data_IF_975836943012
#
_entry.id   IF_975836943012
#
_cell.length_a   1.000
_cell.length_b   1.000
_cell.length_c   1.000
_cell.angle_alpha   90.00
_cell.angle_beta   90.00
_cell.angle_gamma   90.00
#
_symmetry.space_group_name_H-M   'P 1'
#
loop_
_entity.id
_entity.type
_entity.pdbx_description
1 polymer ?
#
# COMPACT_ATOMS: atom_id res chain seq x y z
N UNK A 1 -15.11 0.96 -4.91
CA UNK A 1 -14.91 -0.07 -3.70
C UNK A 1 -13.48 0.05 -3.85
N UNK A 2 -13.02 -0.41 -2.56
CA UNK A 2 -11.32 -0.08 -2.42
C UNK A 2 -11.06 -1.59 -2.75
N UNK A 3 -9.34 -1.89 -3.89
CA UNK A 3 -9.06 -3.14 -3.72
C UNK A 3 -8.84 -3.61 -2.57
N UNK A 4 -8.00 -2.97 -1.40
CA UNK A 4 -7.58 -3.20 -0.29
C UNK A 4 -8.16 -2.73 0.96
N UNK A 5 -8.15 -3.82 1.94
CA UNK A 5 -9.18 -3.11 3.73
C UNK A 5 -7.79 -3.31 4.28
N UNK A 6 -7.57 -2.27 5.09
CA UNK A 6 -6.37 -2.58 6.26
C UNK A 6 -7.40 -1.97 7.34
N UNK A 7 -7.01 -3.11 8.55
CA UNK A 7 -7.91 -2.70 9.61
C UNK A 7 -7.34 -3.23 10.80
N UNK A 8 -7.75 -2.73 12.00
CA UNK A 8 -6.72 -2.67 13.63
C UNK A 8 -7.35 -4.17 13.85
N UNK A 9 -6.81 -5.29 14.23
CA UNK A 9 -7.30 -6.22 14.91
C UNK A 9 -6.31 -6.39 16.24
N UNK A 10 -6.56 -6.06 17.17
CA UNK A 10 -5.94 -5.69 18.54
C UNK A 10 -4.68 -5.06 18.54
N UNK A 11 -3.74 -5.18 18.37
CA UNK A 11 -2.34 -4.90 18.40
C UNK A 11 -1.80 -5.19 16.49
N UNK A 12 -2.71 -5.64 15.66
CA UNK A 12 -2.03 -6.12 14.60
C UNK A 12 -2.87 -5.18 13.57
N UNK A 13 -2.25 -5.15 12.47
CA UNK A 13 -2.61 -4.73 10.82
C UNK A 13 -3.18 -5.66 10.20
N UNK A 14 -4.80 -6.18 9.82
CA UNK A 14 -4.99 -6.93 9.06
C UNK A 14 -5.28 -6.40 7.51
N UNK A 15 -4.81 -7.17 6.97
CA UNK A 15 -5.02 -6.60 4.96
C UNK A 15 -5.91 -7.71 4.44
N UNK A 16 -6.78 -7.40 4.26
CA UNK A 16 -7.80 -7.74 3.30
C UNK A 16 -8.14 -7.39 1.74
N UNK A 17 -7.48 -8.17 1.09
CA UNK A 17 -7.82 -7.93 -0.74
C UNK A 17 -9.69 -7.98 -1.17
N UNK A 18 -9.96 -7.34 -1.76
CA UNK A 18 -10.94 -7.46 -2.26
C UNK A 18 -10.60 -8.13 -3.45
N UNK A 19 -11.27 -9.08 -3.65
CA UNK A 19 -11.49 -10.34 -4.28
C UNK A 19 -12.52 -10.51 -5.06
N UNK A 20 -13.45 -9.53 -5.17
CA UNK A 20 -15.30 -9.73 -5.33
C UNK A 20 -14.76 -9.64 -7.10
N UNK A 21 -14.55 -8.98 -7.86
CA UNK A 21 -14.65 -8.32 -9.03
C UNK A 21 -13.69 -10.04 -10.21
N UNK A 22 -12.91 -10.65 -9.45
CA UNK A 22 -12.25 -11.74 -9.81
C UNK A 22 -12.60 -12.86 -9.72
N UNK A 23 -13.20 -13.56 -10.74
CA UNK A 23 -13.77 -15.03 -10.86
C UNK A 23 -12.79 -15.86 -10.41
N UNK A 24 -13.67 -16.49 -9.27
CA UNK A 24 -13.19 -17.85 -9.14
C UNK A 24 -12.80 -19.25 -9.96
N UNK A 25 -11.05 -18.63 -11.26
CA UNK A 25 -11.29 -19.79 -11.90
C UNK A 25 -10.79 -21.16 -11.13
N UNK A 26 -11.59 -22.11 -11.68
CA UNK A 26 -10.88 -23.31 -11.46
C UNK A 26 -10.99 -24.45 -12.77
N UNK A 27 -10.07 -25.15 -13.13
CA UNK A 27 -9.90 -26.49 -14.18
C UNK A 27 -11.12 -27.30 -13.92
N UNK A 28 -11.91 -27.66 -14.66
CA UNK A 28 -13.13 -28.83 -14.66
C UNK A 28 -12.00 -29.97 -14.09
N UNK A 29 -12.86 -30.65 -13.51
CA UNK A 29 -12.04 -32.21 -12.81
C UNK A 29 -12.53 -33.20 -14.36
N UNK A 30 -13.64 -32.96 -14.82
CA UNK A 30 -14.01 -33.34 -16.17
C UNK A 30 -12.87 -33.64 -17.00
N UNK A 31 -12.03 -32.43 -17.62
CA UNK A 31 -11.07 -32.16 -18.64
C UNK A 31 -9.93 -33.34 -17.74
N UNK A 32 -9.72 -33.37 -16.45
CA UNK A 32 -8.44 -33.88 -16.18
C UNK A 32 -9.03 -35.61 -16.09
N UNK A 33 -10.42 -36.18 -15.86
CA UNK A 33 -10.63 -37.39 -15.84
C UNK A 33 -10.43 -37.91 -17.32
N UNK A 34 -10.94 -37.17 -18.20
CA UNK A 34 -10.97 -37.59 -19.80
C UNK A 34 -9.51 -38.07 -20.53
N UNK A 35 -8.56 -37.30 -19.93
CA UNK A 35 -7.16 -37.40 -20.00
C UNK A 35 -6.91 -38.65 -19.02
N UNK A 36 -7.37 -38.65 -17.95
CA UNK A 36 -7.11 -39.76 -17.06
C UNK A 36 -7.14 -41.54 -17.88
N UNK A 37 -8.51 -41.23 -18.24
CA UNK A 37 -8.90 -42.65 -18.82
C UNK A 37 -8.48 -43.46 -20.07
N UNK A 38 -7.83 -42.51 -20.71
CA UNK A 38 -7.17 -42.60 -22.14
C UNK A 38 -7.93 -43.04 -22.98
N UNK A 39 -9.17 -42.43 -23.28
CA UNK A 39 -10.36 -42.82 -24.29
C UNK A 39 -10.02 -41.70 -25.46
N UNK A 40 -9.21 -40.82 -24.98
CA UNK A 40 -8.54 -39.87 -26.16
C UNK A 40 -7.92 -40.12 -27.38
N UNK A 41 -7.74 -39.35 -28.08
CA UNK A 41 -6.77 -39.49 -29.12
C UNK A 41 -5.99 -38.93 -28.62
N UNK A 42 -4.33 -38.88 -29.61
CA UNK A 42 -3.31 -38.52 -28.92
C UNK A 42 -3.37 -37.02 -29.35
N UNK A 43 -4.32 -36.41 -30.85
CA UNK A 43 -4.44 -35.20 -30.70
C UNK A 43 -4.96 -34.42 -30.02
N UNK A 44 -6.81 -35.12 -29.53
CA UNK A 44 -7.09 -34.10 -28.12
C UNK A 44 -6.66 -34.42 -27.19
N UNK A 45 -5.80 -35.48 -26.90
CA UNK A 45 -5.06 -35.21 -25.44
C UNK A 45 -4.11 -34.14 -25.45
N UNK A 46 -3.13 -34.13 -26.58
CA UNK A 46 -2.52 -32.68 -26.86
C UNK A 46 -3.07 -31.67 -26.50
N UNK A 47 -4.41 -31.16 -27.23
CA UNK A 47 -5.14 -29.97 -27.09
C UNK A 47 -5.15 -29.63 -26.04
N UNK A 48 -6.10 -30.69 -25.34
CA UNK A 48 -6.71 -31.00 -23.94
C UNK A 48 -5.34 -30.05 -22.95
N UNK A 49 -4.67 -30.98 -22.95
CA UNK A 49 -3.12 -30.68 -21.86
C UNK A 49 -2.59 -29.07 -22.29
N UNK A 50 -2.63 -28.69 -23.56
CA UNK A 50 -2.56 -26.99 -23.88
C UNK A 50 -3.25 -26.57 -22.78
N UNK A 51 -4.37 -26.56 -23.50
CA UNK A 51 -5.67 -25.78 -22.62
C UNK A 51 -5.27 -25.81 -21.01
N UNK A 52 -5.60 -26.59 -20.96
CA UNK A 52 -5.14 -26.96 -19.40
C UNK A 52 -3.66 -26.01 -18.84
N UNK A 53 -2.91 -26.21 -19.48
CA UNK A 53 -1.64 -25.34 -19.04
C UNK A 53 -1.69 -23.69 -18.81
N UNK A 54 -2.58 -23.44 -20.21
CA UNK A 54 -2.76 -22.48 -20.37
C UNK A 54 -3.91 -21.92 -19.35
N UNK A 55 -4.55 -22.94 -18.58
CA UNK A 55 -5.61 -21.84 -17.66
C UNK A 55 -4.64 -22.14 -16.26
N UNK A 56 -3.92 -22.73 -16.02
CA UNK A 56 -2.98 -23.05 -14.98
C UNK A 56 -2.65 -21.95 -14.70
N UNK A 57 -1.80 -21.17 -16.03
CA UNK A 57 -0.87 -20.67 -16.08
C UNK A 57 -1.64 -18.71 -15.88
N UNK A 58 -2.75 -18.83 -16.25
CA UNK A 58 -3.69 -17.70 -15.82
C UNK A 58 -3.75 -17.71 -14.67
N UNK A 59 -4.59 -18.90 -13.74
CA UNK A 59 -4.52 -18.77 -12.65
C UNK A 59 -3.66 -18.31 -11.81
N UNK A 60 -2.55 -18.66 -11.51
CA UNK A 60 -1.06 -18.65 -11.22
C UNK A 60 -0.61 -17.22 -11.62
N UNK A 61 -0.92 -16.67 -12.68
CA UNK A 61 -0.55 -15.03 -12.85
C UNK A 61 -1.70 -14.12 -11.79
N UNK A 62 -3.16 -14.45 -12.32
CA UNK A 62 -3.84 -13.60 -11.32
C UNK A 62 -3.44 -13.94 -9.42
N UNK A 63 -3.28 -15.10 -9.00
CA UNK A 63 -2.63 -15.20 -7.67
C UNK A 63 -1.10 -14.62 -7.20
N UNK A 64 -0.49 -14.79 -8.46
CA UNK A 64 0.73 -13.94 -7.96
C UNK A 64 0.80 -12.48 -7.61
N UNK A 65 -0.38 -11.98 -8.94
CA UNK A 65 -0.51 -10.31 -8.58
C UNK A 65 -1.66 -9.95 -7.73
N UNK A 66 -1.95 -10.57 -7.11
CA UNK A 66 -2.75 -11.04 -5.36
C UNK A 66 -1.45 -10.70 -4.34
N UNK A 67 -0.77 -11.53 -4.46
CA UNK A 67 0.41 -12.32 -3.37
C UNK A 67 1.37 -10.79 -3.55
N UNK A 68 1.27 -10.03 -5.05
CA UNK A 68 2.44 -8.79 -4.96
C UNK A 68 1.90 -7.78 -4.32
N UNK A 69 0.36 -7.31 -4.03
CA UNK A 69 -0.19 -6.21 -3.80
C UNK A 69 -0.26 -6.15 -2.27
N UNK A 70 -0.43 -7.35 -1.88
CA UNK A 70 -0.27 -7.97 -0.55
C UNK A 70 0.56 -7.81 0.15
N UNK A 71 1.89 -7.89 -0.86
CA UNK A 71 3.16 -8.00 0.07
C UNK A 71 3.66 -6.63 0.17
N UNK A 72 3.25 -6.03 -1.00
CA UNK A 72 3.63 -3.76 -1.27
C UNK A 72 2.80 -3.38 -0.04
N UNK A 73 1.42 -3.76 -0.04
CA UNK A 73 1.03 -3.10 1.26
C UNK A 73 1.35 -3.29 2.35
N UNK A 74 1.98 -5.10 2.78
CA UNK A 74 2.67 -5.06 4.03
C UNK A 74 3.59 -4.09 4.35
N UNK A 75 4.36 -3.58 3.31
CA UNK A 75 5.79 -3.26 3.32
C UNK A 75 5.09 -1.58 3.47
N UNK A 76 4.24 -1.05 2.61
CA UNK A 76 3.54 0.21 3.22
C UNK A 76 3.18 0.46 4.82
N UNK A 77 2.34 -0.45 4.78
CA UNK A 77 1.94 -0.91 6.72
C UNK A 77 3.07 -0.55 7.66
N UNK A 78 4.31 -1.26 7.25
CA UNK A 78 5.45 -1.20 8.21
C UNK A 78 6.05 -0.43 7.76
N UNK A 79 6.39 0.28 7.28
CA UNK A 79 6.78 2.15 6.84
C UNK A 79 6.01 3.29 7.45
N UNK A 80 4.70 2.96 7.37
CA UNK A 80 4.04 3.95 7.32
C UNK A 80 2.90 3.98 8.96
N UNK A 81 3.28 2.75 9.63
CA UNK A 81 3.11 2.93 11.08
C UNK A 81 2.28 4.12 11.68
N UNK A 82 2.98 5.01 11.59
CA UNK A 82 2.30 6.34 12.35
C UNK A 82 1.34 6.99 11.66
N UNK A 83 1.10 6.90 10.19
CA UNK A 83 0.25 7.21 9.89
C UNK A 83 -1.16 6.11 9.74
N UNK A 84 -1.24 5.11 9.91
CA UNK A 84 -2.34 4.27 10.21
C UNK A 84 -2.87 4.71 11.51
N UNK A 85 -2.11 4.93 12.56
CA UNK A 85 -2.24 5.15 14.18
C UNK A 85 -2.95 6.79 14.37
N UNK A 86 -2.00 7.74 13.61
CA UNK A 86 -2.67 9.45 13.22
C UNK A 86 -3.20 10.16 12.93
N UNK A 87 -2.89 9.18 11.53
CA UNK A 87 -3.72 10.15 10.28
C UNK A 87 -2.16 10.92 8.93
N UNK A 88 -2.99 11.41 8.22
CA UNK A 88 -2.07 12.07 7.21
C UNK A 88 -0.66 12.80 7.74
N UNK A 89 -0.81 13.72 8.97
CA UNK A 89 0.17 14.23 9.62
C UNK A 89 1.42 13.91 9.87
N UNK A 90 0.99 12.06 10.17
CA UNK A 90 2.34 11.28 10.20
C UNK A 90 2.86 10.39 9.31
N UNK A 91 2.50 11.04 7.54
CA UNK A 91 3.04 10.54 6.69
C UNK A 91 4.73 10.43 6.80
N UNK A 92 5.38 9.25 6.61
CA UNK A 92 6.93 9.41 6.10
C UNK A 92 6.74 9.18 4.82
N UNK A 93 8.58 10.15 4.32
CA UNK A 93 8.49 9.87 2.89
C UNK A 93 8.61 7.94 2.34
N UNK A 94 8.21 8.03 1.27
CA UNK A 94 8.53 6.51 0.84
C UNK A 94 8.75 6.67 -0.92
N UNK A 95 9.70 5.97 -1.40
CA UNK A 95 9.69 5.47 -2.62
C UNK A 95 9.48 4.16 -2.86
N UNK A 96 9.57 4.45 -4.32
CA UNK A 96 9.07 2.77 -5.01
C UNK A 96 10.13 1.89 -4.76
N UNK A 97 11.70 2.52 -5.10
CA UNK A 97 12.63 1.37 -5.27
C UNK A 97 12.65 0.58 -3.49
N UNK A 98 12.26 1.81 -2.80
CA UNK A 98 12.38 1.37 -1.18
C UNK A 98 11.15 -0.20 -0.78
N UNK A 99 10.24 0.23 -1.22
CA UNK A 99 9.45 -1.24 -1.66
C UNK A 99 9.69 -2.23 -2.55
N UNK A 100 10.18 -1.74 -3.54
CA UNK A 100 10.56 -3.03 -4.22
C UNK A 100 11.62 -3.85 -3.92
N UNK A 101 12.39 -3.30 -3.35
CA UNK A 101 13.75 -3.57 -2.74
C UNK A 101 13.63 -4.92 -1.46
N UNK A 102 12.31 -4.32 -0.36
CA UNK A 102 11.45 -5.16 0.71
C UNK A 102 10.90 -6.33 0.11
N UNK A 103 10.10 -5.96 -0.61
CA UNK A 103 9.56 -7.09 -1.70
C UNK A 103 10.04 -8.05 -2.58
N UNK A 104 11.43 -7.66 -3.28
CA UNK A 104 12.19 -8.12 -3.91
C UNK A 104 11.69 -8.31 -5.58
N UNK A 105 11.10 -7.38 -5.88
CA UNK A 105 10.48 -6.99 -7.19
C UNK A 105 11.39 -5.75 -8.19
N UNK A 106 11.19 -5.73 -9.21
CA UNK A 106 11.94 -4.39 -9.77
C UNK A 106 10.26 -3.42 -9.56
N UNK A 107 11.10 -2.04 -9.54
CA UNK A 107 9.95 -0.91 -9.30
C UNK A 107 9.07 -0.44 -10.10
N UNK A 108 9.53 -0.89 -11.62
CA UNK A 108 8.55 -0.84 -12.53
C UNK A 108 6.86 -2.36 -12.17
N UNK A 109 7.23 -3.12 -11.31
CA UNK A 109 6.43 -3.95 -11.03
C UNK A 109 5.89 -3.40 -9.62
N UNK A 110 6.23 -2.97 -8.89
CA UNK A 110 5.63 -2.14 -7.78
C UNK A 110 4.23 -0.84 -8.62
N UNK A 111 5.54 -0.15 -9.40
CA UNK A 111 4.41 0.88 -9.34
C UNK A 111 3.24 0.69 -10.91
N UNK A 112 3.09 -0.85 -11.52
CA UNK A 112 1.76 -1.54 -12.05
C UNK A 112 1.33 -1.74 -11.42
N UNK A 113 1.69 -2.66 -10.28
CA UNK A 113 0.72 -3.02 -9.27
C UNK A 113 -0.14 -2.31 -8.49
N UNK A 114 -0.06 -1.11 -8.11
CA UNK A 114 -0.61 -0.10 -7.45
C UNK A 114 -1.81 1.12 -8.46
N UNK A 115 -1.12 1.21 -9.44
CA UNK A 115 -1.58 2.05 -10.39
C UNK A 115 -3.18 1.29 -10.59
N UNK A 116 -4.00 2.61 -10.19
CA UNK A 116 -5.06 2.83 -10.35
C UNK A 116 -6.08 2.10 -8.81
N UNK A 117 -5.60 1.64 -7.71
CA UNK A 117 -6.29 0.62 -6.77
C UNK A 117 -5.93 1.81 -6.16
N UNK A 118 -6.82 1.52 -5.16
CA UNK A 118 -7.64 2.23 -3.82
C UNK A 118 -7.45 0.95 -2.39
N UNK A 119 -7.23 1.50 -1.57
CA UNK A 119 -6.84 1.37 0.16
C UNK A 119 -7.48 2.13 1.04
N UNK A 120 -8.28 1.38 1.23
CA UNK A 120 -9.54 1.34 2.95
C UNK A 120 -8.26 1.44 4.03
N UNK A 121 -8.10 2.70 4.65
CA UNK A 121 -7.70 2.46 5.99
C UNK A 121 -8.44 3.52 7.22
N UNK A 122 -8.28 3.14 8.79
CA UNK A 122 -9.41 3.82 9.47
C UNK A 122 -9.34 5.01 9.02
N UNK A 123 -8.42 5.92 8.69
CA UNK A 123 -8.34 7.67 8.49
C UNK A 123 -9.30 7.76 6.88
N UNK A 124 -9.80 6.66 5.87
CA UNK A 124 -10.27 7.10 4.88
C UNK A 124 -9.92 6.28 3.97
N UNK A 125 -10.39 6.19 3.09
CA UNK A 125 -9.84 5.40 0.66
C UNK A 125 -8.74 6.59 0.34
N UNK A 126 -7.91 6.06 0.48
CA UNK A 126 -6.19 6.91 -0.40
C UNK A 126 -6.27 5.92 -1.48
N UNK A 127 -5.85 6.72 -2.69
CA UNK A 127 -4.77 5.88 -3.70
C UNK A 127 -3.60 5.58 -3.39
N UNK A 128 -3.23 4.22 -3.23
CA UNK A 128 -2.14 3.96 -2.97
C UNK A 128 -0.94 4.11 -3.31
N UNK A 129 -0.76 5.18 -4.30
CA UNK A 129 0.26 6.02 -4.93
C UNK A 129 0.47 7.32 -3.88
N UNK A 130 -0.71 7.51 -3.34
CA UNK A 130 -0.87 8.63 -2.15
C UNK A 130 0.52 8.36 -1.24
N UNK A 131 0.84 7.18 -0.98
CA UNK A 131 1.63 6.74 -0.19
C UNK A 131 3.33 6.80 -0.26
N UNK A 132 3.32 7.15 -1.60
CA UNK A 132 4.71 7.17 -2.52
C UNK A 132 4.93 8.69 -2.58
N UNK A 133 5.40 9.32 -1.25
CA UNK A 133 5.65 10.90 -1.23
C UNK A 133 7.10 10.80 -1.18
N UNK A 134 8.15 12.15 -1.97
CA UNK A 134 9.34 12.57 -1.46
C UNK A 134 9.37 13.23 -0.16
N UNK A 135 10.30 12.87 0.27
CA UNK A 135 10.66 13.64 1.63
C UNK A 135 11.66 14.32 1.66
N UNK A 136 11.55 15.47 2.77
CA UNK A 136 12.95 16.13 3.35
C UNK A 136 13.13 15.30 4.38
N UNK A 137 14.94 15.65 4.70
CA UNK A 137 15.11 15.37 5.94
C UNK A 137 14.90 17.15 6.44
N UNK A 138 14.55 16.81 7.76
CA UNK A 138 14.22 18.01 8.67
C UNK A 138 15.52 18.29 9.56
N UNK A 139 16.12 19.65 10.33
CA UNK A 139 17.05 19.99 11.04
C UNK A 139 17.17 18.94 11.56
N UNK A 140 16.09 18.52 12.51
CA UNK A 140 15.95 17.55 13.51
C UNK A 140 16.57 15.87 13.05
N UNK A 141 16.43 15.50 11.75
CA UNK A 141 16.89 14.80 11.56
C UNK A 141 15.92 13.50 11.25
N UNK A 142 14.91 14.32 11.37
CA UNK A 142 13.65 13.54 11.19
C UNK A 142 12.90 13.31 9.40
N UNK A 143 12.63 12.50 8.80
CA UNK A 143 12.42 12.33 7.65
C UNK A 143 11.08 12.93 7.66
N UNK A 144 10.02 13.96 6.75
CA UNK A 144 9.50 14.17 6.64
C UNK A 144 8.51 14.59 5.39
N UNK A 145 6.92 13.85 5.38
CA UNK A 145 6.95 13.39 3.54
C UNK A 145 5.92 15.55 3.07
N UNK A 146 6.36 16.14 2.26
CA UNK A 146 5.93 16.84 1.14
C UNK A 146 3.99 17.11 2.02
N UNK A 147 3.48 16.00 1.92
CA UNK A 147 2.20 15.88 2.51
C UNK A 147 1.85 15.80 3.92
N UNK A 148 2.33 15.78 4.53
CA UNK A 148 2.63 16.02 6.08
C UNK A 148 3.02 17.26 6.31
N UNK A 149 3.45 18.11 5.81
CA UNK A 149 4.10 19.22 6.16
C UNK A 149 2.55 19.95 5.18
N UNK A 150 2.29 20.21 4.29
CA UNK A 150 0.89 20.32 3.74
C UNK A 150 0.04 20.33 4.83
N UNK A 151 -0.21 19.23 4.98
CA UNK A 151 -1.58 18.93 5.70
C UNK A 151 -1.01 20.01 7.69
N UNK A 152 -0.26 19.96 8.09
CA UNK A 152 0.02 21.03 8.88
C UNK A 152 0.44 21.74 9.03
N UNK A 153 0.57 22.72 7.69
CA UNK A 153 -0.06 24.44 7.55
C UNK A 153 -0.93 24.43 7.38
N UNK A 154 -1.98 23.36 6.94
CA UNK A 154 -3.50 23.34 6.59
C UNK A 154 -4.42 23.39 7.86
N UNK A 155 -3.21 22.52 8.48
CA UNK A 155 -4.08 22.55 10.55
C UNK A 155 -4.12 23.79 11.33
N UNK A 156 -2.84 24.75 11.01
CA UNK A 156 -1.98 25.84 11.24
C UNK A 156 -2.99 27.05 10.79
N UNK A 157 -3.76 27.08 9.96
CA UNK A 157 -3.99 27.63 9.49
C UNK A 157 -5.73 27.91 9.57
N UNK A 158 -6.28 26.92 9.60
CA UNK A 158 -7.73 26.25 9.93
C UNK A 158 -7.50 27.11 11.67
N UNK A 159 -6.73 27.11 12.73
CA UNK A 159 -6.59 27.45 14.01
C UNK A 159 -6.09 28.54 14.19
N UNK A 160 -5.78 29.54 12.69
CA UNK A 160 -5.12 31.22 12.75
C UNK A 160 -7.20 31.79 12.96
N UNK A 161 -6.28 33.05 13.98
CA UNK A 161 -6.95 34.51 14.29
C UNK A 161 -7.14 35.38 13.47
N UNK A 162 -8.40 35.30 12.62
CA UNK A 162 -8.85 36.04 11.01
C UNK A 162 -8.11 37.72 11.61
N UNK A 163 -7.94 37.85 13.15
CA UNK A 163 -7.84 39.32 13.28
C UNK A 163 -6.36 39.47 13.42
N UNK A 164 -5.33 38.21 13.57
CA UNK A 164 -4.26 38.59 13.24
C UNK A 164 -3.44 36.79 12.71
N UNK A 165 -3.47 37.15 11.28
CA UNK A 165 -2.56 35.93 10.30
C UNK A 165 -1.17 35.68 10.33
N UNK A 166 -1.20 34.86 10.45
CA UNK A 166 0.77 34.34 10.72
C UNK A 166 1.41 34.64 9.72
N UNK A 167 2.22 35.04 9.94
CA UNK A 167 3.93 35.47 8.40
C UNK A 167 3.93 34.20 8.66
N UNK A 168 5.17 33.80 7.26
CA UNK A 168 5.35 32.96 6.65
C UNK A 168 6.75 32.20 8.02
N UNK A 169 6.78 33.41 8.41
CA UNK A 169 8.00 33.31 9.31
C UNK A 169 7.49 32.48 10.55
N UNK A 170 6.48 33.20 11.23
CA UNK A 170 5.64 32.56 12.55
C UNK A 170 4.91 30.97 12.44
N UNK A 171 4.58 30.61 11.15
CA UNK A 171 4.30 28.95 10.08
C UNK A 171 5.77 28.13 10.52
N UNK A 172 6.90 28.92 10.03
CA UNK A 172 8.17 27.74 9.61
C UNK A 172 8.35 28.00 11.71
N UNK A 173 8.61 28.68 12.28
CA UNK A 173 8.52 28.72 13.83
C UNK A 173 7.66 27.52 14.31
N UNK A 174 6.64 27.25 14.32
CA UNK A 174 5.61 26.62 14.94
C UNK A 174 6.02 25.27 14.09
N UNK A 175 6.08 24.86 13.11
CA UNK A 175 6.46 23.72 12.50
C UNK A 175 7.48 23.03 12.62
N UNK A 176 8.61 24.01 12.64
CA UNK A 176 9.60 23.09 13.82
C UNK A 176 9.38 23.18 14.99
N UNK A 177 8.72 23.76 15.70
CA UNK A 177 8.02 23.60 17.21
C UNK A 177 7.51 22.12 17.06
N UNK A 178 6.32 21.63 16.47
CA UNK A 178 5.74 20.83 16.32
C UNK A 178 6.62 19.51 15.76
N UNK A 179 7.23 19.42 15.15
CA UNK A 179 8.82 18.94 14.80
C UNK A 179 9.15 18.08 15.39
N UNK A 180 10.14 18.72 16.55
CA UNK A 180 10.83 18.94 18.01
C UNK A 180 10.07 18.19 18.85
N UNK A 181 8.51 18.96 19.09
CA UNK A 181 7.85 17.89 19.88
C UNK A 181 7.67 16.48 19.31
N UNK A 182 7.37 16.10 18.32
CA UNK A 182 7.32 14.49 17.62
C UNK A 182 8.38 13.93 17.85
N UNK A 183 9.66 14.18 17.88
CA UNK A 183 10.98 13.71 18.05
C UNK A 183 11.09 12.92 19.38
N UNK A 184 11.23 14.42 20.28
CA UNK A 184 11.00 14.01 21.65
C UNK A 184 10.13 13.12 21.86
N UNK A 185 9.04 12.94 22.09
CA UNK A 185 7.92 12.11 22.29
C UNK A 185 8.49 10.66 21.42
N UNK A 186 9.14 10.30 20.21
CA UNK A 186 9.31 8.92 19.99
C UNK A 186 10.80 8.29 20.82
N UNK A 187 12.32 9.56 21.32
CA UNK A 187 12.72 8.76 22.42
C UNK A 187 12.72 8.41 24.17
N UNK A 188 11.15 8.70 24.32
CA UNK A 188 10.42 8.44 25.39
C UNK A 188 9.89 7.12 25.50
N UNK A 189 9.76 6.46 24.40
CA UNK A 189 9.11 4.99 24.65
C UNK A 189 9.39 3.98 24.25
N UNK A 190 11.19 4.10 24.57
CA UNK A 190 12.32 3.01 24.55
C UNK A 190 12.74 3.06 26.05
N UNK A 191 12.48 3.39 26.97
CA UNK A 191 13.18 3.21 28.48
C UNK A 191 11.95 2.15 29.48
#
# INVERSE_FOLDING_TARGET
>A
MPDVTVEKDGDKWVISLNNDYIPRLRISNTYREMIAKGTLTRQERDYLRERIRSGKFLINSIEQRQQTIERITREIINVQGEFFEHGVSHLKPLTMTRIADAVGVHETTVSRAIANKFIRTPHGVFDMKFFFTPGYQADSGAAVSNKSVKEMISELIDLEDRAKPLSDQDLVAKLQEKGDRKSTRLNSSHT
#
